data_IF_197580284909
#
_entry.id   IF_197580284909
#
_cell.length_a   1.000
_cell.length_b   1.000
_cell.length_c   1.000
_cell.angle_alpha   90.00
_cell.angle_beta   90.00
_cell.angle_gamma   90.00
#
_symmetry.space_group_name_H-M   'P 1'
#
loop_
_entity.id
_entity.type
_entity.pdbx_description
1 polymer ?
#
# COMPACT_ATOMS: atom_id res chain seq x y z
N UNK A 1 1.76 -4.25 -7.24
CA UNK A 1 3.38 -4.66 -7.86
C UNK A 1 4.69 -3.71 -7.57
N UNK A 2 5.57 -4.68 -7.03
CA UNK A 2 6.87 -3.47 -6.22
C UNK A 2 7.85 -3.48 -7.56
N UNK A 3 7.58 -2.20 -8.17
CA UNK A 3 8.86 -2.16 -9.16
C UNK A 3 9.95 -1.95 -8.74
N UNK A 4 10.60 -1.03 -7.83
CA UNK A 4 11.76 -0.35 -6.88
C UNK A 4 11.88 -0.50 -5.86
N UNK A 5 12.37 -1.21 -5.35
CA UNK A 5 13.01 -1.61 -3.83
C UNK A 5 13.89 -0.08 -3.54
N UNK A 6 13.66 0.68 -2.65
CA UNK A 6 14.59 1.56 -2.00
C UNK A 6 15.22 0.95 -1.46
N UNK A 7 16.52 1.69 -1.46
CA UNK A 7 17.76 1.78 -0.56
C UNK A 7 18.27 2.91 0.11
N UNK A 8 19.33 2.95 0.81
CA UNK A 8 19.96 4.04 1.71
C UNK A 8 20.17 5.67 1.00
N UNK A 9 20.21 6.23 0.96
CA UNK A 9 20.20 7.65 0.04
C UNK A 9 19.49 7.84 -0.91
N UNK A 10 18.23 7.47 -0.91
CA UNK A 10 17.01 7.45 -2.29
C UNK A 10 17.73 7.16 -3.23
N UNK A 11 18.02 5.73 -3.18
CA UNK A 11 18.70 5.09 -4.43
C UNK A 11 17.87 3.65 -4.30
N UNK A 12 17.50 3.61 -5.47
CA UNK A 12 16.43 2.31 -5.74
C UNK A 12 17.28 1.09 -6.87
N UNK A 13 16.72 0.23 -6.62
CA UNK A 13 17.01 -1.19 -7.37
C UNK A 13 15.89 -1.56 -7.88
N UNK A 14 16.17 -2.30 -8.69
CA UNK A 14 15.30 -3.34 -9.46
C UNK A 14 14.25 -4.40 -8.15
N UNK A 15 12.67 -3.62 -8.31
CA UNK A 15 11.89 -4.53 -7.59
C UNK A 15 11.76 -5.98 -7.64
N UNK A 16 10.92 -7.06 -6.78
CA UNK A 16 10.21 -8.30 -7.50
C UNK A 16 9.95 -7.60 -9.14
N UNK A 17 8.84 -6.99 -8.81
CA UNK A 17 7.86 -6.70 -10.06
C UNK A 17 8.69 -6.65 -11.58
N UNK A 18 9.88 -6.63 -11.35
CA UNK A 18 11.05 -6.54 -12.67
C UNK A 18 11.48 -7.86 -13.12
N UNK A 19 11.61 -8.94 -11.89
CA UNK A 19 11.73 -10.17 -12.40
C UNK A 19 9.76 -10.85 -12.35
N UNK A 20 9.25 -10.80 -11.85
CA UNK A 20 7.80 -11.06 -12.54
C UNK A 20 7.94 -10.56 -14.07
N UNK A 21 8.11 -9.14 -14.40
CA UNK A 21 8.05 -9.07 -16.01
C UNK A 21 8.37 -9.80 -16.62
N UNK A 22 9.88 -10.42 -16.23
CA UNK A 22 10.72 -10.70 -17.01
C UNK A 22 10.39 -12.41 -17.16
N UNK A 23 9.49 -13.08 -16.15
CA UNK A 23 9.02 -14.38 -16.47
C UNK A 23 8.03 -14.26 -16.91
N UNK A 24 6.94 -13.42 -16.99
CA UNK A 24 5.78 -12.94 -18.07
C UNK A 24 5.92 -12.98 -19.34
N UNK A 25 7.13 -12.20 -19.63
CA UNK A 25 7.47 -12.06 -20.81
C UNK A 25 8.14 -13.57 -21.31
N UNK A 26 8.78 -14.13 -20.51
CA UNK A 26 9.19 -15.69 -21.13
C UNK A 26 7.91 -16.68 -21.21
N UNK A 27 7.24 -16.58 -20.05
CA UNK A 27 5.71 -17.10 -20.41
C UNK A 27 4.76 -17.11 -21.13
N UNK A 28 4.92 -16.14 -21.83
CA UNK A 28 3.68 -15.13 -22.55
C UNK A 28 2.45 -15.34 -21.43
N UNK A 29 2.39 -15.31 -20.49
CA UNK A 29 1.36 -15.37 -19.83
C UNK A 29 1.52 -13.92 -18.28
N UNK A 30 0.47 -13.33 -18.20
CA UNK A 30 0.45 -12.63 -16.61
C UNK A 30 0.33 -13.45 -15.26
N UNK A 31 0.96 -13.19 -14.56
CA UNK A 31 1.07 -13.19 -13.22
C UNK A 31 -0.25 -13.02 -12.59
N UNK A 32 -0.41 -13.68 -11.82
CA UNK A 32 -1.89 -13.12 -10.91
C UNK A 32 -1.17 -12.56 -9.38
N UNK A 33 -1.41 -11.09 -9.33
CA UNK A 33 -0.94 -10.84 -8.30
C UNK A 33 -1.97 -10.98 -6.79
N UNK A 34 -1.05 -11.78 -5.81
CA UNK A 34 -1.73 -12.07 -4.70
C UNK A 34 -1.31 -10.98 -3.50
N UNK A 35 -0.18 -10.02 -3.38
CA UNK A 35 0.06 -9.29 -2.39
C UNK A 35 -0.33 -7.93 -2.94
N UNK A 36 -0.01 -6.81 -1.70
CA UNK A 36 -0.84 -5.43 -2.06
C UNK A 36 -0.40 -5.23 -3.62
N UNK A 37 -1.39 -4.49 -3.73
CA UNK A 37 -3.07 -4.38 -3.28
C UNK A 37 -4.01 -4.86 -3.35
N UNK A 38 -3.57 -6.50 -3.89
CA UNK A 38 -4.99 -7.79 -3.72
C UNK A 38 -5.54 -8.07 -2.34
N UNK A 39 -7.36 -7.65 -2.92
CA UNK A 39 -7.70 -8.62 -1.79
C UNK A 39 -7.73 -9.85 -1.18
N UNK A 40 -6.77 -10.72 -1.82
CA UNK A 40 -6.36 -12.32 -1.42
C UNK A 40 -5.57 -11.97 -0.48
N UNK A 41 -4.55 -11.32 -0.42
CA UNK A 41 -3.70 -11.15 1.52
C UNK A 41 -4.55 -11.22 2.01
N UNK A 42 -5.47 -9.66 2.26
CA UNK A 42 -6.44 -9.77 3.32
C UNK A 42 -7.17 -10.72 3.68
N UNK A 43 -7.90 -11.44 2.87
CA UNK A 43 -8.46 -12.71 2.87
C UNK A 43 -8.04 -13.43 3.76
N UNK A 44 -6.78 -13.80 3.36
CA UNK A 44 -5.93 -14.58 4.28
C UNK A 44 -5.72 -14.36 5.54
N UNK A 45 -5.04 -13.56 5.99
CA UNK A 45 -4.71 -12.78 6.99
C UNK A 45 -6.15 -12.69 7.69
N UNK A 46 -7.14 -12.10 7.40
CA UNK A 46 -8.72 -12.09 8.32
C UNK A 46 -9.49 -13.56 8.09
N UNK A 47 -9.09 -14.60 7.43
CA UNK A 47 -9.17 -16.02 7.83
C UNK A 47 -8.49 -16.70 8.66
N UNK A 48 -6.94 -16.20 9.08
CA UNK A 48 -6.57 -16.86 9.86
C UNK A 48 -6.67 -15.67 11.70
N UNK A 49 -6.99 -14.44 11.69
CA UNK A 49 -6.58 -13.86 12.30
C UNK A 49 -8.41 -13.12 12.96
N UNK A 50 -9.48 -13.60 12.39
CA UNK A 50 -10.75 -13.15 12.35
C UNK A 50 -10.74 -11.61 12.93
N UNK A 51 -9.98 -11.06 11.32
CA UNK A 51 -10.34 -9.27 11.47
C UNK A 51 -11.52 -8.90 10.78
N UNK A 52 -12.33 -7.95 12.09
CA UNK A 52 -13.25 -6.78 11.57
C UNK A 52 -12.75 -5.84 11.32
N UNK A 53 -13.21 -5.58 10.05
CA UNK A 53 -12.72 -3.94 8.76
C UNK A 53 -12.77 -2.83 9.76
N UNK A 54 -13.82 -2.98 10.69
CA UNK A 54 -14.71 -1.55 10.72
C UNK A 54 -13.68 -1.36 12.20
N UNK A 55 -13.01 -2.03 12.43
CA UNK A 55 -11.80 -1.60 14.24
C UNK A 55 -10.44 -1.61 13.74
N UNK A 56 -10.16 -2.28 12.37
CA UNK A 56 -8.74 -2.21 12.19
C UNK A 56 -8.42 -1.33 10.76
N UNK A 57 -6.69 -0.99 10.67
CA UNK A 57 -6.40 0.05 10.18
C UNK A 57 -5.56 -0.25 9.58
N UNK A 58 -5.42 0.12 7.94
CA UNK A 58 -4.37 -0.37 7.27
C UNK A 58 -2.91 0.98 7.57
N UNK A 59 -1.73 0.59 7.91
CA UNK A 59 -0.93 1.34 7.98
C UNK A 59 0.20 1.23 6.97
N UNK A 60 1.16 1.90 6.43
CA UNK A 60 2.05 1.96 5.06
C UNK A 60 2.35 3.10 4.36
N UNK A 61 3.66 2.92 3.62
CA UNK A 61 3.93 4.20 3.25
C UNK A 61 3.87 4.43 1.43
N UNK A 62 3.04 3.60 0.99
CA UNK A 62 2.70 3.38 -0.43
C UNK A 62 1.10 3.91 -0.57
N UNK A 63 0.52 4.60 -2.03
CA UNK A 63 -0.76 5.22 -1.92
C UNK A 63 -1.20 4.00 -3.21
N UNK A 64 -0.67 3.49 -3.87
CA UNK A 64 -0.72 2.30 -4.80
C UNK A 64 -0.72 1.20 -4.43
N UNK A 65 -0.32 0.29 -3.15
CA UNK A 65 -0.28 -0.21 -2.41
C UNK A 65 -1.04 -0.83 -1.26
N UNK A 66 -0.77 -0.06 -0.02
CA UNK A 66 -1.08 -0.17 0.81
C UNK A 66 -2.01 0.27 1.15
N UNK A 67 -2.55 1.95 0.85
CA UNK A 67 -3.61 2.65 1.33
C UNK A 67 -4.73 1.72 0.13
N UNK A 68 -4.51 2.02 -1.21
CA UNK A 68 -5.31 0.98 -2.12
C UNK A 68 -5.75 -0.24 -1.66
N UNK A 69 -4.80 -1.14 -0.75
CA UNK A 69 -5.40 -2.72 0.15
C UNK A 69 -6.77 -1.86 0.96
N UNK A 70 -5.94 -1.28 1.87
CA UNK A 70 -6.82 -0.54 3.23
C UNK A 70 -8.15 -0.59 2.67
N UNK A 71 -8.27 0.43 1.56
CA UNK A 71 -9.66 1.03 1.00
C UNK A 71 -10.62 -0.44 0.07
N UNK A 72 -10.10 -0.71 -0.13
CA UNK A 72 -10.36 -2.02 -1.04
C UNK A 72 -10.65 -3.27 -0.43
N UNK A 73 -10.31 -3.07 1.01
CA UNK A 73 -10.94 -4.36 2.03
C UNK A 73 -11.57 -3.53 3.11
N UNK A 74 -12.31 -1.98 3.07
CA UNK A 74 -13.00 -1.58 3.77
C UNK A 74 -12.23 -0.76 5.20
N UNK A 75 -11.15 -1.00 5.55
CA UNK A 75 -10.14 -0.47 6.58
C UNK A 75 -10.04 1.05 6.70
N UNK A 76 -10.09 1.58 7.48
CA UNK A 76 -9.31 2.96 7.51
C UNK A 76 -7.84 2.35 7.38
N UNK A 77 -7.11 3.79 6.88
CA UNK A 77 -5.89 4.06 5.91
C UNK A 77 -5.40 4.92 6.87
N UNK A 78 -3.67 4.68 7.03
CA UNK A 78 -3.09 5.79 7.56
C UNK A 78 -1.56 5.66 6.82
N UNK A 79 -1.21 6.51 5.97
CA UNK A 79 0.02 7.02 5.55
C UNK A 79 1.59 7.04 6.24
N UNK A 80 2.18 6.56 6.21
CA UNK A 80 3.68 6.95 6.86
C UNK A 80 4.19 7.57 5.60
N UNK A 81 5.05 9.12 5.97
CA UNK A 81 5.77 9.53 5.23
C UNK A 81 7.39 9.26 5.46
N UNK A 82 7.71 8.36 6.18
CA UNK A 82 8.82 8.11 5.96
C UNK A 82 9.82 6.91 4.68
N UNK A 83 8.76 7.00 3.93
CA UNK A 83 9.08 6.07 3.01
C UNK A 83 8.76 6.45 1.56
N UNK A 84 7.96 5.66 0.59
CA UNK A 84 8.40 6.16 -0.33
C UNK A 84 6.75 7.28 -1.25
N UNK A 85 5.49 7.42 -0.40
CA UNK A 85 4.58 8.18 -1.34
C UNK A 85 4.88 9.55 -0.40
N UNK A 86 4.31 10.38 -1.12
CA UNK A 86 4.64 12.00 -0.38
C UNK A 86 3.44 12.66 -0.09
N UNK A 87 3.56 13.71 0.70
CA UNK A 87 1.69 14.60 0.59
C UNK A 87 1.46 15.73 -0.55
N UNK A 88 2.62 15.52 -1.74
CA UNK A 88 2.34 15.53 -2.60
C UNK A 88 1.83 15.02 -3.72
N UNK A 89 1.93 13.42 -3.54
CA UNK A 89 1.67 12.78 -4.64
C UNK A 89 0.00 12.47 -3.87
N UNK A 90 -0.56 12.77 -2.56
CA UNK A 90 -1.55 12.50 -2.23
C UNK A 90 -2.75 13.70 -2.05
N UNK A 91 -1.79 14.51 -2.06
CA UNK A 91 -2.65 16.11 -3.29
C UNK A 91 -3.33 15.88 -4.75
N UNK A 92 -2.06 15.25 -5.12
CA UNK A 92 -2.32 14.86 -6.70
C UNK A 92 -3.47 13.99 -6.90
N UNK A 93 -3.63 13.37 -5.93
CA UNK A 93 -4.60 12.36 -6.25
C UNK A 93 -6.21 12.84 -5.61
N UNK A 94 -5.96 13.49 -4.68
CA UNK A 94 -7.13 14.37 -4.37
C UNK A 94 -7.29 14.97 -5.52
N UNK A 95 -6.75 16.02 -6.10
CA UNK A 95 -7.23 16.81 -7.06
C UNK A 95 -7.60 16.27 -8.26
N UNK A 96 -7.74 15.14 -8.80
CA UNK A 96 -7.59 14.30 -9.72
C UNK A 96 -9.27 14.01 -9.78
N UNK A 97 -10.07 14.00 -11.28
CA UNK A 97 -11.34 13.64 -11.61
C UNK A 97 -11.49 11.69 -11.34
N UNK A 98 -9.95 11.40 -11.40
CA UNK A 98 -10.10 10.38 -12.01
C UNK A 98 -10.32 9.22 -10.37
N UNK A 99 -11.02 8.36 -10.84
CA UNK A 99 -11.79 7.84 -9.29
C UNK A 99 -11.01 6.54 -9.46
N UNK A 100 -9.97 5.89 -9.83
CA UNK A 100 -9.39 5.23 -9.09
C UNK A 100 -7.90 5.92 -8.57
N UNK A 101 -7.52 6.76 -8.81
CA UNK A 101 -6.73 7.93 -7.94
C UNK A 101 -7.06 8.41 -6.36
N UNK A 102 -8.69 8.89 -6.73
CA UNK A 102 -9.84 9.09 -5.64
C UNK A 102 -9.32 7.93 -4.69
N UNK A 103 -9.44 6.37 -4.63
CA UNK A 103 -9.10 5.40 -4.05
C UNK A 103 -7.72 5.53 -3.19
N UNK A 104 -6.64 6.00 -3.79
CA UNK A 104 -5.81 6.30 -3.60
C UNK A 104 -5.10 7.56 -2.36
N UNK A 105 -5.94 7.79 -1.61
CA UNK A 105 -6.11 9.39 -0.64
C UNK A 105 -6.17 8.56 0.40
N UNK A 106 -5.20 8.78 1.73
CA UNK A 106 -5.70 8.26 2.42
C UNK A 106 -6.47 8.35 3.69
N UNK A 107 -6.74 8.15 4.90
CA UNK A 107 -8.24 8.60 5.61
C UNK A 107 -7.09 9.89 6.42
N UNK A 108 -5.81 9.35 7.18
CA UNK A 108 -5.16 9.75 7.73
C UNK A 108 -3.85 10.19 7.29
N UNK A 109 -2.43 10.84 7.62
CA UNK A 109 -1.44 10.79 7.58
C UNK A 109 -0.66 10.78 9.14
N UNK A 110 0.82 10.35 8.97
CA UNK A 110 1.81 10.78 10.22
C UNK A 110 3.33 10.58 9.99
N UNK A 111 3.96 11.50 10.41
CA UNK A 111 5.41 11.51 10.15
C UNK A 111 5.99 10.23 10.20
N UNK A 112 5.91 9.35 11.04
CA UNK A 112 6.42 7.95 11.25
C UNK A 112 5.28 7.16 11.70
N UNK A 113 5.74 5.63 11.67
CA UNK A 113 5.13 4.99 12.46
C UNK A 113 5.65 4.79 13.99
N UNK A 114 6.32 5.38 14.77
CA UNK A 114 6.42 6.11 15.70
C UNK A 114 5.31 6.57 15.96
N UNK A 115 4.79 7.91 15.52
CA UNK A 115 4.13 9.03 16.14
C UNK A 115 2.98 7.96 16.31
N UNK A 116 2.13 6.92 16.20
CA UNK A 116 1.46 5.79 16.70
C UNK A 116 1.56 5.37 18.09
N UNK A 117 2.49 5.16 18.15
CA UNK A 117 2.68 4.96 19.69
C UNK A 117 2.22 5.20 21.13
N UNK A 118 1.99 6.43 21.18
CA UNK A 118 1.40 6.98 22.23
C UNK A 118 -0.10 6.66 22.00
N UNK A 119 -0.55 6.36 20.79
CA UNK A 119 -2.23 5.73 20.90
C UNK A 119 -2.21 4.14 21.16
N UNK A 120 -1.19 3.76 20.99
CA UNK A 120 -1.37 2.24 21.17
C UNK A 120 -1.01 1.71 22.83
N UNK A 121 -0.23 2.38 23.86
CA UNK A 121 -0.34 2.39 25.21
C UNK A 121 -1.00 2.79 26.15
N UNK A 122 -2.51 3.05 25.75
CA UNK A 122 -3.76 3.28 26.37
C UNK A 122 -4.35 1.98 27.35
#
# INVERSE_FOLDING_TARGET
>A
MDNRLPLENGRFIAGTGCLVRAVEMAAQRQADIIGKPSRFIFDCVSQEYGINPERTVMVGDRLDTDILLGVTCGLKTILTLTGVSTLGDVKNNQESDCVSKKKMVPDFYVDSIADLLPALQG
#
